data_IF_505846017918
#
_entry.id   IF_505846017918
#
_cell.length_a   1.000
_cell.length_b   1.000
_cell.length_c   1.000
_cell.angle_alpha   90.00
_cell.angle_beta   90.00
_cell.angle_gamma   90.00
#
_symmetry.space_group_name_H-M   'P 1'
#
loop_
_entity.id
_entity.type
_entity.pdbx_description
1 polymer ?
#
# COMPACT_ATOMS: atom_id res chain seq x y z
N UNK A 1 0.03 -25.61 4.06
CA UNK A 1 -0.96 -23.92 2.89
C UNK A 1 -0.66 -22.96 3.70
N UNK A 2 -1.01 -22.71 5.28
CA UNK A 2 -0.90 -21.49 5.80
C UNK A 2 0.79 -20.78 5.43
N UNK A 3 1.85 -21.75 6.17
CA UNK A 3 3.16 -21.39 6.04
C UNK A 3 3.56 -20.47 4.77
N UNK A 4 3.01 -21.21 3.62
CA UNK A 4 2.92 -20.73 2.28
C UNK A 4 2.71 -19.04 1.95
N UNK A 5 1.54 -18.49 2.58
CA UNK A 5 1.12 -17.59 2.81
C UNK A 5 1.70 -16.32 3.37
N UNK A 6 2.27 -16.78 4.41
CA UNK A 6 3.40 -15.92 5.46
C UNK A 6 4.22 -15.33 4.11
N UNK A 7 5.52 -16.67 3.59
CA UNK A 7 6.11 -16.37 2.64
C UNK A 7 5.79 -15.31 1.87
N UNK A 8 4.63 -15.72 0.98
CA UNK A 8 3.88 -14.66 0.13
C UNK A 8 3.84 -13.17 0.85
N UNK A 9 3.24 -13.17 1.74
CA UNK A 9 3.14 -12.10 2.26
C UNK A 9 4.55 -11.30 2.06
N UNK A 10 5.25 -12.15 3.15
CA UNK A 10 6.92 -11.26 3.13
C UNK A 10 7.19 -11.04 2.03
N UNK A 11 7.31 -11.67 0.79
CA UNK A 11 7.86 -11.41 -0.13
C UNK A 11 7.10 -10.39 -1.17
N UNK A 12 5.68 -9.53 -0.80
CA UNK A 12 5.14 -9.40 -1.45
C UNK A 12 5.78 -7.91 -1.13
N UNK A 13 5.15 -7.61 0.90
CA UNK A 13 5.75 -6.18 1.37
C UNK A 13 7.21 -5.87 1.24
N UNK A 14 8.00 -7.10 0.97
CA UNK A 14 9.50 -6.29 0.87
C UNK A 14 9.59 -5.77 -0.63
N UNK A 15 8.58 -6.45 -2.05
CA UNK A 15 8.75 -5.89 -3.02
C UNK A 15 8.21 -4.25 -3.44
N UNK A 16 6.92 -4.29 -2.23
CA UNK A 16 6.33 -2.84 -2.46
C UNK A 16 7.36 -1.97 -1.85
N UNK A 17 8.14 -2.32 -1.05
CA UNK A 17 8.89 -1.26 -0.39
C UNK A 17 9.89 -1.12 -1.40
N UNK A 18 10.58 -2.05 -2.52
CA UNK A 18 11.32 -1.84 -2.99
C UNK A 18 11.14 -0.70 -4.36
N UNK A 19 9.79 -0.63 -4.40
CA UNK A 19 9.18 0.05 -5.64
C UNK A 19 8.91 1.23 -5.05
N UNK A 20 8.47 1.42 -3.84
CA UNK A 20 8.42 2.77 -3.11
C UNK A 20 9.46 3.50 -2.68
N UNK A 21 10.84 2.43 -2.49
CA UNK A 21 12.24 3.40 -2.57
C UNK A 21 12.52 4.22 -3.88
N UNK A 22 11.95 4.01 -5.35
CA UNK A 22 12.05 4.65 -6.47
C UNK A 22 11.35 5.58 -6.31
N UNK A 23 10.15 6.07 -5.62
CA UNK A 23 9.68 7.29 -5.55
C UNK A 23 10.18 8.28 -4.82
N UNK A 24 10.17 9.43 -5.17
CA UNK A 24 10.75 10.66 -4.05
C UNK A 24 10.02 10.59 -2.69
N UNK A 25 11.03 11.09 -1.73
CA UNK A 25 10.47 11.00 -0.46
C UNK A 25 9.77 11.76 0.12
N UNK A 26 9.60 13.24 -0.54
CA UNK A 26 8.83 14.10 -0.03
C UNK A 26 6.80 13.48 -0.62
N UNK A 27 7.12 12.51 -1.59
CA UNK A 27 5.76 12.18 -2.09
C UNK A 27 5.08 11.88 -1.00
N UNK A 28 3.36 12.20 -0.64
CA UNK A 28 2.41 12.04 0.55
C UNK A 28 2.17 10.13 0.23
N UNK A 29 2.00 9.76 -0.74
CA UNK A 29 1.73 8.41 -0.68
C UNK A 29 3.07 7.32 -0.32
N UNK A 30 4.76 7.93 -0.93
CA UNK A 30 5.53 7.20 -0.40
C UNK A 30 5.29 7.09 1.02
N UNK A 31 5.33 8.25 1.63
CA UNK A 31 5.40 8.22 3.04
C UNK A 31 4.16 7.48 3.94
N UNK A 32 2.96 7.66 3.56
CA UNK A 32 1.96 6.57 4.25
C UNK A 32 1.65 5.24 3.89
N UNK A 33 2.45 4.81 2.71
CA UNK A 33 2.28 3.39 1.85
C UNK A 33 3.63 2.80 2.60
N UNK A 34 4.70 3.48 2.90
CA UNK A 34 5.95 2.81 3.45
C UNK A 34 5.37 2.84 5.04
N UNK A 35 4.76 3.26 5.59
CA UNK A 35 4.61 3.23 7.27
C UNK A 35 3.77 2.18 7.28
N UNK A 36 2.46 2.15 6.50
CA UNK A 36 1.65 0.71 6.16
C UNK A 36 2.49 -0.56 6.34
N UNK A 37 2.80 -0.49 5.01
CA UNK A 37 3.78 -1.99 4.71
C UNK A 37 4.89 -1.96 5.65
N UNK A 38 5.21 -1.41 6.50
CA UNK A 38 6.42 -2.02 7.33
C UNK A 38 5.33 -2.54 8.99
N UNK A 39 4.59 -1.18 9.30
CA UNK A 39 3.84 -1.90 10.45
C UNK A 39 3.17 -3.25 10.09
N UNK A 40 2.35 -3.39 8.60
CA UNK A 40 2.02 -5.07 8.61
C UNK A 40 3.20 -5.94 8.05
N UNK A 41 3.93 -5.81 7.57
CA UNK A 41 5.51 -6.47 7.76
C UNK A 41 5.96 -6.85 9.13
N UNK A 42 5.96 -6.17 10.00
CA UNK A 42 6.43 -6.18 11.67
C UNK A 42 5.42 -7.47 12.23
N UNK A 43 3.88 -7.24 12.24
CA UNK A 43 3.13 -8.06 12.46
C UNK A 43 3.13 -8.96 11.93
N UNK A 44 3.13 -9.61 10.19
CA UNK A 44 3.43 -10.63 10.16
C UNK A 44 4.66 -11.50 10.40
N UNK A 45 5.40 -10.87 10.63
CA UNK A 45 7.17 -10.91 11.53
C UNK A 45 7.32 -11.18 12.93
N UNK A 46 6.06 -10.86 13.39
CA UNK A 46 5.88 -11.07 14.97
C UNK A 46 4.96 -12.24 15.41
N UNK A 47 4.07 -12.25 14.48
CA UNK A 47 3.08 -13.29 15.49
C UNK A 47 3.06 -14.57 13.86
N UNK A 48 2.87 -15.60 14.51
CA UNK A 48 3.27 -17.18 13.29
C UNK A 48 1.97 -17.41 13.93
N UNK A 49 1.10 -17.49 13.98
CA UNK A 49 -0.36 -17.72 14.15
C UNK A 49 -1.30 -17.11 13.35
N UNK A 50 -1.33 -17.74 12.40
CA UNK A 50 -2.67 -17.24 11.18
C UNK A 50 -4.04 -16.65 11.96
N UNK A 51 -4.68 -17.15 12.98
CA UNK A 51 -5.94 -16.42 13.35
C UNK A 51 -5.52 -15.47 13.98
N UNK A 52 -4.51 -15.15 14.54
CA UNK A 52 -3.85 -14.24 15.46
C UNK A 52 -3.40 -13.14 14.58
N UNK A 53 -2.99 -13.87 13.49
CA UNK A 53 -2.33 -12.00 12.82
C UNK A 53 -3.35 -11.90 11.92
N UNK A 54 -5.05 -12.55 11.47
CA UNK A 54 -5.63 -12.14 10.59
C UNK A 54 -6.80 -10.68 11.94
N UNK A 55 -6.79 -11.52 13.14
CA UNK A 55 -7.48 -10.40 14.20
C UNK A 55 -6.66 -9.14 14.32
N UNK A 56 -5.19 -9.61 14.35
CA UNK A 56 -4.38 -7.92 14.08
C UNK A 56 -4.50 -7.11 12.83
N UNK A 57 -4.28 -7.78 11.88
CA UNK A 57 -4.27 -7.17 10.38
C UNK A 57 -5.62 -6.82 10.09
N UNK A 58 -6.59 -6.96 10.91
CA UNK A 58 -8.28 -6.24 10.57
C UNK A 58 -8.44 -6.52 9.33
N UNK A 59 -7.95 -7.73 8.44
CA UNK A 59 -7.87 -7.22 7.39
C UNK A 59 -9.16 -8.67 6.11
N UNK A 60 -9.58 -9.36 7.08
CA UNK A 60 -10.42 -10.03 6.48
C UNK A 60 -9.74 -11.70 6.75
N UNK A 61 -9.47 -12.69 5.78
CA UNK A 61 -8.99 -13.73 6.07
C UNK A 61 -7.27 -13.66 5.40
N UNK A 62 -6.35 -14.27 5.59
CA UNK A 62 -5.12 -14.11 5.24
C UNK A 62 -5.00 -13.90 3.38
N UNK A 63 -5.88 -14.69 2.54
CA UNK A 63 -6.03 -14.78 1.34
C UNK A 63 -6.30 -13.21 0.33
N UNK A 64 -7.41 -12.27 1.15
CA UNK A 64 -7.92 -11.28 1.19
C UNK A 64 -6.74 -10.09 1.45
N UNK A 65 -6.05 -10.67 2.29
CA UNK A 65 -4.73 -9.58 2.40
C UNK A 65 -3.73 -9.85 1.64
N UNK A 66 -3.51 -10.96 1.42
CA UNK A 66 -2.78 -10.98 0.00
C UNK A 66 -3.17 -10.80 -1.33
N UNK A 67 -4.18 -10.99 -1.43
CA UNK A 67 -4.81 -10.21 -2.77
C UNK A 67 -4.76 -8.23 -2.54
N UNK A 68 -4.63 -7.74 -1.44
CA UNK A 68 -4.65 -6.33 -1.04
C UNK A 68 -3.52 -6.51 -1.05
N UNK A 69 -2.16 -6.85 -0.96
CA UNK A 69 -0.56 -6.60 -1.33
C UNK A 69 -0.77 -6.31 -2.48
N UNK A 70 -0.91 -7.85 -3.48
CA UNK A 70 -0.96 -7.95 -4.79
C UNK A 70 -1.25 -6.62 -5.55
N UNK A 71 -2.85 -6.03 -5.04
CA UNK A 71 -3.29 -5.05 -5.79
C UNK A 71 -2.24 -3.81 -5.37
N UNK A 72 -1.72 -3.68 -4.08
CA UNK A 72 -0.86 -2.35 -3.80
C UNK A 72 0.36 -2.65 -4.53
N UNK A 73 1.10 -3.74 -4.36
CA UNK A 73 2.21 -3.51 -5.85
C UNK A 73 1.94 -3.18 -6.98
N UNK A 74 0.51 -3.46 -7.53
CA UNK A 74 0.19 -3.12 -8.97
C UNK A 74 0.02 -1.58 -8.84
N UNK A 75 -0.53 -1.22 -7.68
CA UNK A 75 -0.98 0.54 -7.62
C UNK A 75 0.67 1.20 -7.78
N UNK A 76 1.01 1.03 -6.70
CA UNK A 76 2.79 1.31 -7.04
C UNK A 76 3.57 1.39 -8.01
N UNK A 77 3.44 0.65 -8.67
CA UNK A 77 3.97 0.64 -9.82
C UNK A 77 4.08 1.23 -10.64
N UNK A 78 1.85 1.71 -10.92
CA UNK A 78 1.66 2.51 -11.54
C UNK A 78 1.77 4.26 -11.09
N UNK A 79 1.44 4.17 -9.73
CA UNK A 79 2.47 5.45 -9.21
C UNK A 79 3.40 6.06 -9.87
N UNK A 80 4.53 5.29 -10.35
CA UNK A 80 6.00 5.51 -10.27
C UNK A 80 5.85 6.10 -12.19
N UNK A 81 4.62 5.73 -12.84
CA UNK A 81 4.43 6.06 -14.40
C UNK A 81 3.55 7.23 -14.27
N UNK A 82 2.71 7.43 -13.44
CA UNK A 82 1.77 8.55 -13.36
C UNK A 82 2.28 9.66 -12.57
N UNK A 83 3.49 9.29 -11.73
CA UNK A 83 3.69 10.25 -11.05
C UNK A 83 2.95 11.22 -10.52
N UNK A 84 1.83 11.17 -9.53
CA UNK A 84 1.07 12.18 -8.93
C UNK A 84 1.29 12.80 -8.15
N UNK A 85 2.70 12.85 -7.35
CA UNK A 85 3.56 13.84 -6.55
C UNK A 85 3.72 15.21 -7.26
N UNK A 86 3.80 15.48 -8.63
CA UNK A 86 4.12 16.72 -9.43
C UNK A 86 2.72 17.31 -9.19
N UNK A 87 3.02 18.69 -9.65
CA UNK A 87 2.09 19.71 -9.04
C UNK A 87 0.42 19.11 -10.31
N UNK A 88 -0.24 20.16 -9.45
CA UNK A 88 -1.62 20.17 -10.78
C UNK A 88 -1.26 20.42 -11.75
N UNK A 89 -2.02 19.58 -12.66
CA UNK A 89 -1.64 19.43 -14.85
C UNK A 89 -2.15 21.33 -14.85
N UNK A 90 -3.22 21.33 -14.36
CA UNK A 90 -4.37 22.68 -14.52
C UNK A 90 -4.99 22.56 -13.31
N UNK A 91 -5.30 24.57 -12.92
CA UNK A 91 -6.23 24.56 -12.24
C UNK A 91 -7.68 24.88 -12.40
N UNK A 92 -8.57 24.89 -11.60
CA UNK A 92 -9.79 24.37 -11.82
C UNK A 92 -10.53 25.55 -12.26
N UNK A 93 -11.16 25.97 -13.29
CA UNK A 93 -12.10 27.07 -13.66
C UNK A 93 -12.66 27.68 -12.24
N UNK A 94 -12.54 28.90 -12.40
CA UNK A 94 -12.94 29.45 -10.75
C UNK A 94 -14.72 29.01 -10.51
N UNK A 95 -15.28 28.52 -11.01
CA UNK A 95 -16.98 28.32 -11.29
C UNK A 95 -17.04 26.94 -11.08
N UNK A 96 -16.29 25.94 -11.26
CA UNK A 96 -16.42 24.41 -11.84
C UNK A 96 -16.61 24.00 -10.50
N UNK A 97 -16.42 24.27 -9.27
CA UNK A 97 -16.52 23.50 -7.76
C UNK A 97 -16.97 24.90 -6.91
N UNK A 98 -18.15 25.70 -7.86
CA UNK A 98 -18.92 26.54 -6.35
C UNK A 98 -20.16 26.33 -6.27
N UNK A 99 -20.66 25.83 -5.61
CA UNK A 99 -22.25 25.60 -4.63
C UNK A 99 -22.49 26.05 -3.08
N UNK A 100 -23.43 26.35 -3.49
CA UNK A 100 -24.82 26.71 -4.27
C UNK A 100 -24.25 27.80 -5.35
N UNK A 101 -24.81 27.51 -6.67
CA UNK A 101 -24.90 28.83 -7.54
C UNK A 101 -25.13 30.08 -7.24
#
# INVERSE_FOLDING_TARGET
LYVLFFQRLKILYTKILDVLGQIPKNAAYRKYTEQITNEKLGMVKAEPDVKKLEEQLQGGQIEEVILQAENELSLARKMLRWKPWEPLVEEPPANQWKWPI
#
